data_IF_432422268430
#
_entry.id   IF_432422268430
#
_cell.length_a   1.000
_cell.length_b   1.000
_cell.length_c   1.000
_cell.angle_alpha   90.00
_cell.angle_beta   90.00
_cell.angle_gamma   90.00
#
_symmetry.space_group_name_H-M   'P 1'
#
loop_
_entity.id
_entity.type
_entity.pdbx_description
1 polymer ?
#
# COMPACT_ATOMS: atom_id res chain seq x y z
N UNK A 1 15.84 5.40 -0.51
CA UNK A 1 15.14 5.55 -1.23
C UNK A 1 13.98 6.97 -0.65
N UNK A 2 14.09 7.52 -1.79
CA UNK A 2 13.54 8.85 -1.09
C UNK A 2 11.88 8.90 -0.49
N UNK A 3 11.61 10.06 0.28
CA UNK A 3 10.55 9.86 1.37
C UNK A 3 9.04 10.24 0.66
N UNK A 4 8.56 9.81 1.08
CA UNK A 4 6.72 10.48 0.37
C UNK A 4 6.66 11.97 0.61
N UNK A 5 7.51 12.47 1.25
CA UNK A 5 7.32 14.08 1.57
C UNK A 5 8.50 14.64 0.08
N UNK A 6 9.89 13.75 -0.02
CA UNK A 6 10.47 13.99 -0.96
C UNK A 6 9.53 14.21 -2.41
N UNK A 7 8.55 12.83 -2.54
CA UNK A 7 8.02 12.89 -4.07
C UNK A 7 6.48 14.06 -3.75
N UNK A 8 5.76 13.95 -2.41
CA UNK A 8 5.74 14.97 -2.46
C UNK A 8 5.61 16.99 -3.00
N UNK A 9 6.59 17.05 -2.19
CA UNK A 9 7.11 18.31 -3.09
C UNK A 9 7.79 18.43 -4.61
N UNK A 10 8.39 17.53 -5.18
CA UNK A 10 8.32 17.33 -6.11
C UNK A 10 7.26 17.34 -6.60
N UNK A 11 6.32 16.62 -6.66
CA UNK A 11 4.82 16.73 -7.51
C UNK A 11 4.35 18.32 -7.19
N UNK A 12 4.12 19.13 -6.12
CA UNK A 12 4.27 20.34 -6.05
C UNK A 12 4.52 21.16 -6.75
N UNK A 13 5.58 20.98 -6.92
CA UNK A 13 6.79 22.28 -7.86
C UNK A 13 7.34 21.77 -9.03
N UNK A 14 7.75 20.76 -9.76
CA UNK A 14 8.03 20.27 -10.60
C UNK A 14 7.64 19.65 -12.11
N UNK A 15 6.97 18.99 -11.33
CA UNK A 15 5.84 18.04 -11.93
C UNK A 15 4.00 18.94 -12.49
N UNK A 16 3.82 20.44 -11.48
CA UNK A 16 3.10 21.20 -11.95
C UNK A 16 3.33 22.01 -13.52
N UNK A 17 4.93 22.19 -13.19
CA UNK A 17 5.69 23.09 -14.24
C UNK A 17 5.62 21.92 -15.45
N UNK A 18 5.56 21.05 -14.96
CA UNK A 18 5.31 19.90 -16.39
C UNK A 18 4.65 19.59 -17.10
N UNK A 19 3.56 19.71 -16.18
CA UNK A 19 2.02 19.17 -16.61
C UNK A 19 1.90 20.75 -17.27
N UNK A 20 1.97 22.02 -16.90
CA UNK A 20 1.87 23.06 -17.85
C UNK A 20 2.55 23.31 -19.29
N UNK A 21 3.85 23.05 -19.21
CA UNK A 21 4.64 22.79 -20.26
C UNK A 21 4.34 22.05 -21.20
N UNK A 22 3.71 20.90 -20.71
CA UNK A 22 3.05 19.75 -21.57
C UNK A 22 1.41 19.89 -22.33
N UNK A 23 0.84 21.23 -21.74
CA UNK A 23 -0.55 21.58 -22.26
C UNK A 23 -1.51 21.09 -21.50
N UNK A 24 -1.17 20.01 -20.66
CA UNK A 24 -2.72 19.09 -20.05
C UNK A 24 -3.45 20.00 -19.17
N UNK A 25 -4.48 19.99 -19.54
CA UNK A 25 -5.54 20.54 -18.60
C UNK A 25 -5.95 20.10 -17.35
N UNK A 26 -6.52 21.12 -16.47
CA UNK A 26 -7.12 20.31 -15.18
C UNK A 26 -8.26 18.80 -15.36
N UNK A 27 -9.27 19.39 -16.70
CA UNK A 27 -10.17 18.33 -16.36
C UNK A 27 -9.48 16.93 -17.35
N UNK A 28 -8.01 17.27 -17.15
CA UNK A 28 -7.15 15.69 -18.02
C UNK A 28 -6.67 15.11 -16.67
N UNK A 29 -5.96 15.97 -16.06
CA UNK A 29 -5.37 15.77 -14.44
C UNK A 29 -5.44 16.87 -13.84
N UNK A 30 -6.36 17.27 -12.38
CA UNK A 30 -6.44 18.22 -12.00
C UNK A 30 -5.58 17.88 -10.59
N UNK A 31 -4.10 18.53 -10.63
CA UNK A 31 -2.92 18.12 -9.69
C UNK A 31 -3.40 18.67 -8.58
N UNK A 32 -3.70 19.59 -8.27
CA UNK A 32 -4.36 20.22 -7.20
C UNK A 32 -5.37 19.31 -6.42
N UNK A 33 -6.22 18.72 -6.60
CA UNK A 33 -6.96 18.04 -6.31
C UNK A 33 -6.31 16.89 -6.04
N UNK A 34 -5.24 16.27 -6.69
CA UNK A 34 -4.45 14.99 -6.36
C UNK A 34 -3.64 15.23 -5.17
N UNK A 35 -3.09 16.32 -5.03
CA UNK A 35 -2.21 17.08 -4.09
C UNK A 35 -2.44 16.99 -2.67
N UNK A 36 -3.95 17.74 -2.74
CA UNK A 36 -4.92 17.72 -1.55
C UNK A 36 -5.15 16.17 -0.88
N UNK A 37 -5.53 15.63 -1.93
CA UNK A 37 -5.74 14.09 -1.63
C UNK A 37 -4.54 13.32 -0.25
N UNK A 38 -3.41 14.19 -1.24
CA UNK A 38 -2.03 13.51 -0.48
C UNK A 38 -1.59 14.51 0.49
N UNK A 39 -2.39 15.64 0.56
CA UNK A 39 -1.73 15.97 1.63
C UNK A 39 -1.74 15.30 3.21
N UNK A 40 -2.93 14.99 3.84
CA UNK A 40 -2.41 14.45 5.03
C UNK A 40 -1.30 13.10 5.22
N UNK A 41 -0.80 12.63 4.37
CA UNK A 41 0.36 11.91 3.95
C UNK A 41 1.53 12.51 4.22
N UNK A 42 1.89 13.47 3.66
CA UNK A 42 2.57 14.64 4.03
C UNK A 42 3.35 14.86 5.39
N UNK A 43 4.64 15.30 5.94
CA UNK A 43 4.82 15.54 7.11
C UNK A 43 4.08 16.68 7.39
N UNK A 44 3.90 16.36 8.96
CA UNK A 44 3.29 16.74 9.19
C UNK A 44 1.13 16.97 9.65
N UNK A 45 1.18 16.15 8.68
CA UNK A 45 -0.36 15.38 8.38
C UNK A 45 -0.97 14.52 9.06
N UNK A 46 -1.83 14.55 9.15
CA UNK A 46 -2.57 13.43 10.55
C UNK A 46 -1.81 12.19 10.11
N UNK A 47 -1.44 11.88 8.86
CA UNK A 47 -1.51 10.18 8.71
C UNK A 47 0.20 10.37 8.24
N UNK A 48 1.10 11.01 8.65
CA UNK A 48 2.40 11.25 8.53
C UNK A 48 3.12 10.00 8.58
N UNK A 49 2.86 9.66 9.62
CA UNK A 49 3.85 8.48 10.90
C UNK A 49 3.79 7.22 9.69
N UNK A 50 2.59 7.05 8.54
CA UNK A 50 2.44 5.80 7.67
C UNK A 50 3.50 5.54 6.65
N UNK A 51 4.11 6.95 5.71
CA UNK A 51 4.78 6.93 4.70
C UNK A 51 6.25 7.90 4.53
N UNK A 52 6.12 8.56 6.41
CA UNK A 52 7.41 8.98 6.54
C UNK A 52 7.92 8.67 7.72
N UNK A 53 8.14 7.23 7.91
CA UNK A 53 9.22 6.81 9.32
C UNK A 53 10.48 6.97 8.62
N UNK A 54 11.05 7.16 9.31
CA UNK A 54 12.79 6.75 9.42
C UNK A 54 13.32 5.67 9.43
N UNK A 55 12.47 5.30 10.46
CA UNK A 55 12.81 3.22 10.79
C UNK A 55 12.41 2.62 9.35
N UNK A 56 12.90 2.20 8.59
CA UNK A 56 12.82 1.38 7.48
C UNK A 56 12.70 -0.42 8.09
N UNK A 57 11.43 -0.90 8.50
CA UNK A 57 11.30 -2.39 8.74
C UNK A 57 12.11 -3.22 8.06
N UNK A 58 12.50 -3.66 8.11
CA UNK A 58 13.77 -5.05 7.43
C UNK A 58 13.09 -5.81 7.85
N UNK A 59 12.22 -6.97 6.93
CA UNK A 59 11.37 -8.16 7.60
C UNK A 59 11.91 -9.01 7.01
N UNK A 60 12.99 -8.71 5.92
CA UNK A 60 13.67 -10.06 4.82
C UNK A 60 13.77 -11.35 5.92
N UNK A 61 14.84 -10.71 6.90
CA UNK A 61 15.22 -12.11 7.74
C UNK A 61 14.53 -12.76 8.71
N UNK A 62 13.20 -11.97 8.54
CA UNK A 62 12.22 -12.26 9.89
C UNK A 62 11.25 -13.22 8.87
N UNK A 63 11.47 -14.89 9.57
CA UNK A 63 10.61 -16.19 9.44
C UNK A 63 9.21 -15.89 9.70
N UNK A 64 8.62 -14.98 10.86
CA UNK A 64 7.76 -15.36 11.42
C UNK A 64 7.29 -14.11 11.37
N UNK A 65 6.06 -13.01 11.03
CA UNK A 65 5.62 -11.94 11.17
C UNK A 65 4.56 -11.52 11.28
N UNK A 66 3.94 -10.98 12.34
CA UNK A 66 1.98 -10.72 12.35
C UNK A 66 2.07 -9.70 12.98
N UNK A 67 1.00 -9.06 11.64
CA UNK A 67 0.56 -7.57 12.18
C UNK A 67 -0.86 -7.64 12.40
N UNK A 68 -0.92 -7.09 13.51
CA UNK A 68 -1.87 -7.28 14.07
C UNK A 68 -2.86 -5.14 13.94
N UNK A 69 -3.95 -5.89 13.22
CA UNK A 69 -4.57 -4.23 12.54
C UNK A 69 -6.00 -4.19 13.15
N UNK A 70 -6.49 -4.88 14.15
CA UNK A 70 -7.90 -4.84 14.36
C UNK A 70 -8.57 -3.33 15.01
N UNK A 71 -7.08 -3.09 15.39
CA UNK A 71 -7.43 -1.34 16.36
C UNK A 71 -7.62 -0.67 15.32
N UNK A 72 -7.90 -0.44 14.00
CA UNK A 72 -7.68 -0.07 12.70
C UNK A 72 -9.16 -0.29 11.50
N UNK A 73 -9.74 -1.24 11.64
CA UNK A 73 -10.34 -2.18 11.16
C UNK A 73 -11.60 -1.37 10.30
N UNK A 74 -12.00 -0.43 11.28
CA UNK A 74 -13.34 -0.25 10.66
C UNK A 74 -12.51 1.67 10.49
N UNK A 75 -11.50 2.11 10.36
CA UNK A 75 -10.82 3.47 9.83
C UNK A 75 -11.32 3.25 8.10
N UNK A 76 -11.39 4.41 7.64
CA UNK A 76 -11.70 4.23 6.04
C UNK A 76 -10.78 4.41 5.40
N UNK A 77 -10.00 5.20 6.18
CA UNK A 77 -8.47 5.49 5.26
C UNK A 77 -7.22 4.18 5.69
N UNK A 78 -6.89 4.39 7.06
CA UNK A 78 -6.02 3.74 8.13
C UNK A 78 -6.26 2.31 7.38
N UNK A 79 -7.06 1.71 7.57
CA UNK A 79 -7.41 -0.06 7.26
C UNK A 79 -6.48 -0.29 5.54
N UNK A 80 -7.64 0.61 4.54
CA UNK A 80 -7.05 -0.06 3.35
C UNK A 80 -5.50 0.39 2.79
N UNK A 81 -4.94 1.81 3.09
CA UNK A 81 -3.80 1.73 3.43
C UNK A 81 -2.64 1.17 4.00
N UNK A 82 -2.61 0.86 5.12
CA UNK A 82 -1.92 -0.13 6.10
C UNK A 82 -1.86 -2.07 5.20
N UNK A 83 -3.33 -1.96 5.36
CA UNK A 83 -3.39 -3.44 3.85
C UNK A 83 -2.84 -3.22 3.21
N UNK A 84 -2.48 -2.48 1.97
CA UNK A 84 -1.81 -2.52 0.75
C UNK A 84 0.02 -2.30 0.95
N UNK A 85 0.23 -1.39 2.36
CA UNK A 85 1.87 -1.42 2.42
C UNK A 85 2.53 -2.90 3.06
N UNK A 86 0.98 -3.52 3.93
CA UNK A 86 1.81 -4.55 4.36
C UNK A 86 1.69 -5.80 2.85
N UNK A 87 0.91 -6.02 2.04
CA UNK A 87 1.05 -6.67 0.84
C UNK A 87 1.73 -6.26 0.12
N UNK A 88 2.48 -4.94 -0.06
CA UNK A 88 3.59 -5.04 -0.93
C UNK A 88 4.66 -5.52 -0.30
N UNK A 89 4.75 -5.00 1.27
CA UNK A 89 6.20 -5.57 2.08
C UNK A 89 6.32 -6.91 1.76
N UNK A 90 5.04 -7.97 1.56
CA UNK A 90 5.08 -9.14 1.37
C UNK A 90 5.48 -9.65 0.37
N UNK A 91 5.13 -8.97 -1.13
CA UNK A 91 5.16 -9.20 -2.47
C UNK A 91 6.75 -8.52 -2.66
N UNK A 92 7.73 -7.93 -1.52
CA UNK A 92 8.85 -7.52 -2.15
C UNK A 92 9.45 -9.18 -1.19
N UNK A 93 9.30 -9.39 -0.70
CA UNK A 93 10.00 -10.57 0.29
C UNK A 93 9.74 -11.52 -0.67
N UNK A 94 8.81 -11.98 -1.13
CA UNK A 94 8.32 -13.14 -2.07
C UNK A 94 9.72 -12.56 -3.74
N UNK A 95 9.81 -11.94 -3.71
CA UNK A 95 10.69 -11.80 -5.10
C UNK A 95 12.44 -11.77 -4.56
N UNK A 96 12.43 -11.11 -3.76
CA UNK A 96 14.09 -11.09 -2.75
C UNK A 96 14.35 -12.47 -2.41
N UNK A 97 13.40 -13.57 -2.16
CA UNK A 97 13.69 -14.74 -1.22
C UNK A 97 13.44 -15.54 -2.06
N UNK A 98 14.02 -15.75 -3.68
CA UNK A 98 13.99 -17.20 -4.34
C UNK A 98 14.15 -18.07 -3.82
N UNK A 99 13.44 -19.32 -4.01
CA UNK A 99 13.65 -20.19 -3.40
C UNK A 99 13.14 -21.20 -2.50
N UNK A 100 12.94 -19.64 -1.36
CA UNK A 100 12.14 -20.14 -0.26
C UNK A 100 10.75 -20.63 -0.36
N UNK A 101 10.44 -20.92 0.87
CA UNK A 101 8.35 -21.10 0.60
C UNK A 101 8.62 -19.86 1.56
N UNK A 102 7.27 -19.28 1.21
CA UNK A 102 6.56 -18.50 1.71
C UNK A 102 5.03 -18.46 1.88
N UNK A 103 4.31 -17.80 3.11
CA UNK A 103 2.65 -17.67 2.83
C UNK A 103 2.14 -17.07 3.87
N UNK A 104 1.42 -15.87 3.30
CA UNK A 104 0.30 -14.68 3.87
C UNK A 104 -0.88 -15.39 4.38
N UNK A 105 -1.29 -15.52 5.38
CA UNK A 105 -2.21 -16.05 6.41
C UNK A 105 -2.91 -14.53 6.53
N UNK A 106 -4.08 -14.12 5.56
CA UNK A 106 -5.17 -13.09 5.67
C UNK A 106 -6.28 -13.51 6.85
N UNK A 107 -6.50 -12.74 7.64
CA UNK A 107 -8.16 -13.39 8.51
C UNK A 107 -8.67 -11.98 8.17
N UNK A 108 -10.18 -12.17 8.33
CA UNK A 108 -10.59 -11.40 7.78
C UNK A 108 -10.87 -10.94 6.29
N UNK A 109 -10.04 -11.68 5.53
CA UNK A 109 -10.48 -10.78 3.99
C UNK A 109 -11.53 -10.22 3.51
N UNK A 110 -12.34 -10.76 3.67
CA UNK A 110 -14.08 -10.63 2.92
C UNK A 110 -13.79 -8.99 3.71
N UNK A 111 -13.33 -8.37 4.79
CA UNK A 111 -13.84 -6.99 5.02
C UNK A 111 -12.97 -6.01 4.34
N UNK A 112 -11.64 -6.62 3.68
CA UNK A 112 -10.49 -5.69 2.67
C UNK A 112 -11.47 -6.03 1.03
N UNK A 113 -12.25 -6.98 1.28
CA UNK A 113 -12.67 -6.61 -0.27
C UNK A 113 -14.18 -6.31 -0.82
N UNK A 114 -14.53 -5.78 0.58
CA UNK A 114 -15.59 -4.19 0.27
C UNK A 114 -15.47 -3.77 0.12
N UNK A 115 -13.94 -3.19 0.46
CA UNK A 115 -13.63 -1.88 -0.62
C UNK A 115 -13.08 -2.08 -1.96
N UNK A 116 -13.61 -0.66 -2.32
CA UNK A 116 -13.48 -0.44 -3.50
C UNK A 116 -11.71 -0.51 -4.23
N UNK A 117 -11.53 -1.60 -5.27
CA UNK A 117 -9.87 -1.42 -5.71
C UNK A 117 -9.25 -2.70 -4.84
N UNK A 118 -9.21 -3.10 -3.70
CA UNK A 118 -9.02 -3.96 -2.75
C UNK A 118 -9.11 -5.39 -3.37
N UNK A 119 -10.50 -5.96 -4.12
CA UNK A 119 -10.45 -6.97 -4.76
C UNK A 119 -9.59 -7.06 -6.11
N UNK A 120 -9.17 -6.40 -6.81
CA UNK A 120 -8.23 -6.36 -7.36
C UNK A 120 -6.82 -6.67 -7.24
N UNK A 121 -6.80 -6.11 -6.14
CA UNK A 121 -5.26 -6.27 -5.36
C UNK A 121 -4.85 -7.58 -4.51
N UNK A 122 -6.23 -8.30 -4.06
CA UNK A 122 -6.32 -9.35 -4.03
C UNK A 122 -5.91 -10.58 -5.15
N UNK A 123 -6.65 -10.19 -6.22
CA UNK A 123 -6.81 -10.98 -7.24
C UNK A 123 -5.00 -10.93 -8.08
N UNK A 124 -4.35 -9.56 -7.48
CA UNK A 124 -2.86 -9.56 -8.11
C UNK A 124 -2.41 -10.40 -7.22
N UNK A 125 -2.43 -10.17 -5.98
CA UNK A 125 -1.46 -11.30 -4.83
C UNK A 125 -1.50 -12.24 -5.31
N UNK A 126 -2.92 -13.01 -5.17
CA UNK A 126 -3.33 -14.58 -5.66
C UNK A 126 -2.33 -15.11 -6.81
N UNK A 127 -2.28 -14.35 -7.94
CA UNK A 127 -2.04 -14.45 -9.44
C UNK A 127 -0.16 -14.37 -8.85
N UNK A 128 0.36 -13.48 -8.05
CA UNK A 128 2.09 -13.26 -7.78
C UNK A 128 2.43 -13.98 -7.27
N UNK A 129 1.78 -14.42 -5.80
CA UNK A 129 2.47 -15.69 -4.98
C UNK A 129 2.72 -16.95 -5.64
N UNK A 130 2.29 -17.58 -6.37
CA UNK A 130 2.60 -18.68 -7.04
C UNK A 130 3.88 -19.05 -7.84
N UNK A 131 3.92 -17.55 -8.52
CA UNK A 131 5.03 -17.45 -9.12
C UNK A 131 6.46 -17.56 -8.69
N UNK A 132 6.60 -17.27 -7.53
CA UNK A 132 7.30 -17.01 -6.68
C UNK A 132 7.58 -17.57 -5.10
N UNK A 133 6.58 -19.39 -5.44
CA UNK A 133 7.36 -20.15 -4.27
C UNK A 133 6.11 -19.74 -3.05
N UNK A 134 5.34 -18.76 -3.21
CA UNK A 134 4.28 -18.47 -2.16
C UNK A 134 2.90 -18.84 -2.32
N UNK A 135 2.27 -19.21 -1.04
CA UNK A 135 0.99 -19.43 -0.50
C UNK A 135 0.15 -18.19 -0.03
N UNK A 136 -0.89 -17.90 -0.62
CA UNK A 136 -2.11 -17.30 -0.01
C UNK A 136 -3.09 -17.74 0.79
N UNK A 137 -2.98 -18.04 1.78
CA UNK A 137 -4.67 -18.24 2.73
C UNK A 137 -5.56 -17.29 3.45
N UNK A 138 -6.61 -17.39 2.71
CA UNK A 138 -7.83 -16.15 3.07
C UNK A 138 -8.58 -17.41 4.64
N UNK A 139 -8.65 -16.94 5.52
CA UNK A 139 -9.64 -16.99 6.67
C UNK A 139 -10.52 -16.47 6.88
N UNK A 140 -12.44 -16.72 7.08
CA UNK A 140 -13.03 -15.85 7.17
C UNK A 140 -14.10 -17.13 8.12
N UNK A 141 -14.67 -16.14 8.76
CA UNK A 141 -15.69 -16.91 10.18
C UNK A 141 -17.30 -16.37 9.11
N UNK A 142 -17.48 -15.61 8.02
CA UNK A 142 -19.01 -15.74 7.41
C UNK A 142 -18.23 -16.68 5.97
N UNK A 143 -19.25 -17.46 5.75
CA UNK A 143 -19.50 -17.87 4.03
C UNK A 143 -20.70 -17.62 4.11
N UNK A 144 -21.26 -16.72 3.13
CA UNK A 144 -22.64 -16.71 2.71
C UNK A 144 -22.58 -16.91 1.17
#
# INVERSE_FOLDING_TARGET
MPSFDTYYEYEDTDYRAILDAKGVRDKEFDITNFLNVLEPYHKGGEYDFLLNSDKQLDLLDKRFVVFEIDSIKDHPILFPVTTIIIMEMFINKLRRLKGVRKMIIIEEAWKALTREGMAEYMRYLYKTVRKFFGEAVTVTQEVD
#
